data_IF_052551404087
#
_entry.id   IF_052551404087
#
_cell.length_a   1.000
_cell.length_b   1.000
_cell.length_c   1.000
_cell.angle_alpha   90.00
_cell.angle_beta   90.00
_cell.angle_gamma   90.00
#
_symmetry.space_group_name_H-M   'P 1'
#
loop_
_entity.id
_entity.type
_entity.pdbx_description
1 polymer ?
#
# COMPACT_ATOMS: atom_id res chain seq x y z
N UNK A 1 -7.63 -6.25 -3.70
CA UNK A 1 -7.39 -5.76 -2.42
C UNK A 1 -6.76 -4.78 -2.47
N UNK A 2 -7.06 -3.34 -1.59
CA UNK A 2 -5.70 -2.57 -1.75
C UNK A 2 -5.39 -2.79 -0.17
N UNK A 3 -3.70 -2.64 0.46
CA UNK A 3 -3.15 -2.54 1.46
C UNK A 3 -2.66 -1.56 1.92
N UNK A 4 -3.14 -0.84 2.87
CA UNK A 4 -2.43 0.80 2.91
C UNK A 4 -1.53 0.28 4.34
N UNK A 5 -0.47 0.38 4.38
CA UNK A 5 0.88 -0.41 5.39
C UNK A 5 1.65 0.77 6.20
N UNK A 6 1.16 2.12 5.83
CA UNK A 6 1.49 3.04 6.71
C UNK A 6 0.49 3.75 6.98
N UNK A 7 1.06 4.67 7.92
CA UNK A 7 -0.33 5.89 8.66
C UNK A 7 -0.57 6.76 7.06
N UNK A 8 -2.05 6.71 6.87
CA UNK A 8 -2.51 7.73 5.95
C UNK A 8 -3.45 9.24 6.42
N UNK A 9 -2.64 10.34 6.18
CA UNK A 9 -4.22 11.33 6.29
C UNK A 9 -5.18 10.87 6.33
N UNK A 10 -6.30 11.40 6.99
CA UNK A 10 -7.98 11.05 7.27
C UNK A 10 -8.66 11.15 5.76
N UNK A 11 -8.05 12.28 5.13
CA UNK A 11 -8.72 12.60 3.90
C UNK A 11 -8.06 11.72 2.73
N UNK A 12 -7.12 10.90 2.84
CA UNK A 12 -6.76 9.97 2.24
C UNK A 12 -7.90 8.76 2.17
N UNK A 13 -8.17 8.28 3.80
CA UNK A 13 -8.79 7.51 4.03
C UNK A 13 -10.24 7.38 3.55
N UNK A 14 -10.58 8.54 3.75
CA UNK A 14 -12.23 9.33 3.25
C UNK A 14 -12.16 8.60 1.45
N UNK A 15 -10.82 9.60 0.87
CA UNK A 15 -11.21 9.07 -0.54
C UNK A 15 -11.03 7.46 -0.97
N UNK A 16 -9.97 6.64 -0.25
CA UNK A 16 -10.35 5.20 -0.45
C UNK A 16 -11.78 4.25 -0.18
N UNK A 17 -12.59 5.06 0.99
CA UNK A 17 -13.49 4.78 1.37
C UNK A 17 -14.66 5.05 0.33
N UNK A 18 -14.75 6.21 -0.38
CA UNK A 18 -15.24 7.10 -1.76
C UNK A 18 -15.16 5.89 -2.84
N UNK A 19 -14.14 5.79 -3.63
CA UNK A 19 -13.52 4.74 -4.40
C UNK A 19 -14.43 3.04 -4.55
N UNK A 20 -15.27 2.71 -3.65
CA UNK A 20 -15.67 1.60 -2.97
C UNK A 20 -15.17 0.36 -3.45
N UNK A 21 -13.40 0.24 -3.54
CA UNK A 21 -12.69 -0.48 -3.55
C UNK A 21 -12.26 -1.01 -1.92
N UNK A 22 -12.16 -2.66 -1.59
CA UNK A 22 -11.93 -3.20 -0.60
C UNK A 22 -10.65 -2.83 -0.18
N UNK A 23 -10.60 -2.36 0.99
CA UNK A 23 -9.01 -1.85 1.73
C UNK A 23 -8.88 -2.42 3.24
N UNK A 24 -7.65 -2.78 3.31
CA UNK A 24 -7.34 -2.98 4.50
C UNK A 24 -6.15 -2.01 5.35
N UNK A 25 -6.09 -0.93 6.34
CA UNK A 25 -5.70 -0.30 6.77
C UNK A 25 -5.18 -0.52 8.12
N UNK A 26 -3.46 -0.93 8.06
CA UNK A 26 -2.55 -1.56 8.87
C UNK A 26 -1.16 -0.54 8.82
N UNK A 27 -1.64 1.03 9.49
CA UNK A 27 -0.17 1.71 9.64
C UNK A 27 1.00 1.40 10.40
N UNK A 28 1.03 0.29 10.82
CA UNK A 28 2.19 -0.46 11.34
C UNK A 28 2.56 -1.19 10.90
N UNK A 29 2.10 -2.03 9.58
CA UNK A 29 2.67 -3.29 9.01
C UNK A 29 3.93 -2.79 8.53
N UNK A 30 4.28 -2.05 8.12
CA UNK A 30 5.63 -1.52 7.97
C UNK A 30 7.12 -2.05 8.80
N UNK A 31 6.58 -2.16 9.99
CA UNK A 31 7.33 -2.59 11.41
C UNK A 31 7.24 -4.14 11.40
N UNK A 32 6.80 -5.23 10.63
CA UNK A 32 6.71 -6.17 10.07
C UNK A 32 6.87 -6.74 9.04
N UNK A 33 8.28 -7.01 8.29
CA UNK A 33 8.39 -7.68 6.69
C UNK A 33 7.93 -8.95 6.49
N UNK A 34 7.80 -9.75 8.08
CA UNK A 34 6.83 -10.76 7.26
C UNK A 34 5.32 -10.65 7.53
N UNK A 35 4.96 -9.81 8.28
CA UNK A 35 3.26 -10.33 8.55
C UNK A 35 3.33 -9.20 6.82
N UNK A 36 3.85 -7.87 6.58
CA UNK A 36 3.50 -7.59 5.49
C UNK A 36 3.81 -8.00 4.05
N UNK A 37 4.45 -9.01 3.81
CA UNK A 37 4.58 -10.03 3.25
C UNK A 37 3.07 -10.75 2.70
N UNK A 38 2.68 -11.20 3.92
CA UNK A 38 1.58 -12.35 4.38
C UNK A 38 0.37 -11.62 3.98
N UNK A 39 0.67 -10.16 4.36
CA UNK A 39 -0.67 -9.34 4.00
C UNK A 39 -1.29 -8.60 2.47
N UNK A 40 0.87 -8.91 1.69
CA UNK A 40 0.62 -8.61 0.56
C UNK A 40 -0.25 -9.64 -0.40
N UNK A 41 0.39 -11.08 -0.03
CA UNK A 41 -0.27 -12.40 -0.97
C UNK A 41 -1.68 -12.21 -1.31
N UNK A 42 -2.76 -11.11 -0.44
CA UNK A 42 -3.99 -11.38 -0.79
C UNK A 42 -3.96 -9.79 -1.46
N UNK A 43 -3.14 -8.92 -1.74
CA UNK A 43 -3.24 -7.45 -2.15
C UNK A 43 -2.86 -7.59 -3.70
N UNK A 44 -3.58 -6.61 -4.25
CA UNK A 44 -3.35 -6.20 -5.69
C UNK A 44 -2.99 -4.72 -6.18
N UNK A 45 -3.07 -4.15 -4.90
CA UNK A 45 -2.35 -2.50 -4.52
C UNK A 45 -1.98 -2.80 -3.17
N UNK A 46 -0.67 -1.50 -3.07
CA UNK A 46 -0.43 -1.41 -2.14
C UNK A 46 0.20 0.03 -1.78
N UNK A 47 -0.35 0.75 -0.90
CA UNK A 47 -0.29 1.97 -0.56
C UNK A 47 0.62 2.40 0.13
N UNK A 48 2.17 3.39 0.07
CA UNK A 48 3.19 3.49 0.92
C UNK A 48 3.45 5.17 1.20
N UNK A 49 4.22 5.24 2.01
CA UNK A 49 4.78 6.80 1.96
C UNK A 49 6.19 6.90 2.40
N UNK A 50 6.57 6.64 3.15
CA UNK A 50 8.23 6.64 3.63
C UNK A 50 8.74 6.00 4.04
N UNK A 51 8.00 4.95 4.83
CA UNK A 51 9.06 3.75 5.90
C UNK A 51 8.74 2.36 4.81
N UNK A 52 8.17 2.33 3.80
CA UNK A 52 8.27 1.11 3.10
C UNK A 52 8.79 1.46 1.79
N UNK A 53 10.12 0.48 1.47
CA UNK A 53 10.68 0.24 0.49
C UNK A 53 10.07 -0.66 -0.41
N UNK A 54 9.71 -0.57 -1.59
CA UNK A 54 9.43 -0.75 -2.80
C UNK A 54 10.29 -0.89 -3.96
N UNK A 55 11.33 -2.46 -3.29
CA UNK A 55 12.22 -2.68 -4.54
C UNK A 55 11.53 -4.21 -5.17
N UNK A 56 12.49 -4.65 -5.87
CA UNK A 56 12.85 -5.83 -6.63
C UNK A 56 12.64 -6.77 -5.93
N UNK A 57 13.02 -7.29 -5.09
CA UNK A 57 12.40 -8.52 -3.75
C UNK A 57 11.45 -8.41 -2.90
N UNK A 58 11.05 -7.43 -2.55
CA UNK A 58 9.46 -7.12 -2.52
C UNK A 58 8.43 -7.58 -3.44
N UNK A 59 8.72 -6.64 -4.61
CA UNK A 59 7.94 -7.14 -5.69
C UNK A 59 8.09 -8.82 -6.29
N UNK A 60 9.18 -9.59 -6.09
CA UNK A 60 9.17 -10.61 -6.54
C UNK A 60 8.34 -12.21 -5.60
N UNK A 61 8.56 -11.27 -4.50
CA UNK A 61 7.95 -11.96 -3.20
C UNK A 61 6.66 -11.80 -3.25
N UNK A 62 6.08 -11.09 -3.85
CA UNK A 62 4.25 -10.60 -3.86
C UNK A 62 3.78 -10.42 -5.12
N UNK A 63 3.63 -11.47 -6.22
CA UNK A 63 3.60 -11.94 -7.73
C UNK A 63 1.77 -11.29 -8.20
N UNK A 64 1.10 -11.04 -7.27
CA UNK A 64 -0.48 -10.66 -7.34
C UNK A 64 -0.39 -8.75 -7.16
N UNK A 65 0.79 -7.87 -6.89
CA UNK A 65 0.75 -6.97 -6.93
C UNK A 65 1.25 -6.22 -8.27
N UNK A 66 0.21 -5.60 -8.60
CA UNK A 66 -0.15 -4.90 -9.81
C UNK A 66 0.37 -2.92 -9.82
N UNK A 67 -0.14 -2.66 -9.02
CA UNK A 67 0.36 -1.21 -8.86
C UNK A 67 0.63 -1.14 -7.23
N UNK A 68 1.55 0.11 -7.16
CA UNK A 68 1.75 0.63 -6.28
C UNK A 68 1.76 2.28 -6.11
N UNK A 69 0.95 2.72 -5.11
CA UNK A 69 0.09 4.03 -4.94
C UNK A 69 1.67 4.99 -3.29
N UNK A 70 2.04 5.87 -4.06
CA UNK A 70 2.79 6.35 -3.20
C UNK A 70 2.27 8.05 -2.93
N UNK A 71 2.21 7.98 -1.36
CA UNK A 71 1.43 8.98 -0.99
C UNK A 71 2.39 10.03 -0.57
N UNK A 72 2.46 11.46 -1.22
CA UNK A 72 3.51 12.38 -0.90
C UNK A 72 3.38 13.09 -0.04
N UNK A 73 4.27 14.69 0.20
CA UNK A 73 4.03 15.47 0.56
C UNK A 73 2.58 16.51 0.53
N UNK A 74 1.99 16.71 -0.67
CA UNK A 74 0.37 17.04 -1.42
C UNK A 74 -0.26 15.55 -1.73
N UNK A 75 -1.29 16.10 -1.59
CA UNK A 75 -2.37 15.00 -1.97
C UNK A 75 -2.15 14.05 -3.27
N UNK A 76 -0.97 14.28 -3.18
CA UNK A 76 -0.88 13.11 -5.07
C UNK A 76 -0.74 12.14 -4.68
N UNK A 77 -0.78 11.05 -5.55
CA UNK A 77 -1.19 9.65 -5.60
C UNK A 77 -0.22 9.22 -6.90
N UNK A 78 0.85 9.00 -6.48
CA UNK A 78 2.07 8.63 -7.70
C UNK A 78 1.50 7.23 -7.65
N UNK A 79 0.78 6.55 -8.70
CA UNK A 79 0.79 4.90 -9.05
C UNK A 79 1.79 4.56 -9.96
N UNK A 80 2.12 3.45 -9.63
CA UNK A 80 3.54 2.71 -10.41
C UNK A 80 2.68 1.29 -10.74
N UNK A 81 2.99 1.48 -12.02
CA UNK A 81 2.40 -0.15 -12.67
C UNK A 81 3.87 -0.90 -12.55
N UNK A 82 3.33 -2.59 -12.10
CA UNK A 82 4.53 -3.65 -11.82
C UNK A 82 4.34 -4.66 -12.60
#
# INVERSE_FOLDING_TARGET
>A
MILVAEELDPRGLELLEGVGYPFCYEPNLWRDPEALRQALAGATALIVRNRIRVDGALLEAVPRLRVVGRLGTGLDLYLIPI
#
